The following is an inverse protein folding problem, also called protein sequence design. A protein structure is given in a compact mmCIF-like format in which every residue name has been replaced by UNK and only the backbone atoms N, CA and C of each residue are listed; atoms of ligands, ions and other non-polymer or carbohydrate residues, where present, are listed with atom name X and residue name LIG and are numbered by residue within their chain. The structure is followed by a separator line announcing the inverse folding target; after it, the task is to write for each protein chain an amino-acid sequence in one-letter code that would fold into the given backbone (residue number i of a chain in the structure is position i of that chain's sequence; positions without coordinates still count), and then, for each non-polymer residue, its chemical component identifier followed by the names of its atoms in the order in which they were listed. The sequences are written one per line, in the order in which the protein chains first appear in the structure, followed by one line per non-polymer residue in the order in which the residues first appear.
data_IF_696813213077
#
_entry.id   IF_696813213077
#
_cell.length_a   1.000
_cell.length_b   1.000
_cell.length_c   1.000
_cell.angle_alpha   90.00
_cell.angle_beta   90.00
_cell.angle_gamma   90.00
#
_symmetry.space_group_name_H-M   'P 1'
#
loop_
_entity.id
_entity.type
_entity.pdbx_description
1 polymer ?
#
# COMPACT_ATOMS: atom_id res chain seq x y z
N UNK A 1 -2.14 -5.77 14.67
CA UNK A 1 -0.55 -5.81 13.60
C UNK A 1 0.32 -6.27 14.99
N UNK A 2 1.71 -7.20 14.35
CA UNK A 2 2.75 -7.59 15.20
C UNK A 2 3.51 -6.71 16.30
N UNK A 3 3.95 -6.76 17.82
CA UNK A 3 4.48 -6.00 18.03
C UNK A 3 5.60 -5.61 17.35
N UNK A 4 6.55 -5.56 16.76
CA UNK A 4 7.43 -5.82 16.59
C UNK A 4 7.37 -4.89 15.37
N UNK A 5 6.38 -5.46 14.52
CA UNK A 5 5.95 -4.30 13.09
C UNK A 5 5.36 -2.69 13.45
N UNK A 6 4.52 -2.34 14.95
CA UNK A 6 4.64 -1.77 15.08
C UNK A 6 5.63 -0.69 15.67
N UNK A 7 6.46 -1.25 16.37
CA UNK A 7 7.54 -0.32 16.72
C UNK A 7 8.48 -0.10 15.68
N UNK A 8 8.89 -1.04 14.69
CA UNK A 8 9.40 0.03 13.46
C UNK A 8 8.79 0.55 12.89
N UNK A 9 7.24 0.72 12.42
CA UNK A 9 6.84 2.16 11.46
C UNK A 9 6.68 3.29 12.68
N UNK A 10 6.82 2.94 14.20
CA UNK A 10 7.09 4.45 14.94
C UNK A 10 8.58 4.46 15.02
N UNK A 11 9.66 3.90 14.47
CA UNK A 11 10.67 3.99 14.56
C UNK A 11 10.83 4.88 12.92
N UNK A 12 10.50 4.36 11.96
CA UNK A 12 10.67 5.18 10.86
C UNK A 12 10.29 6.49 11.14
N UNK A 13 9.03 6.55 11.19
CA UNK A 13 8.23 7.96 11.69
C UNK A 13 9.13 8.67 12.39
N UNK A 14 9.42 8.54 13.15
CA UNK A 14 10.22 9.14 14.35
C UNK A 14 11.73 10.12 13.10
N UNK A 15 12.09 9.53 12.48
CA UNK A 15 13.05 9.79 11.68
C UNK A 15 12.79 11.52 10.80
N UNK A 16 11.32 11.43 10.76
CA UNK A 16 10.70 12.59 10.02
C UNK A 16 10.54 13.73 11.06
N UNK A 17 11.20 14.96 10.18
CA UNK A 17 11.26 16.41 10.73
C UNK A 17 9.58 16.45 11.59
N UNK A 18 8.63 16.12 10.96
CA UNK A 18 7.66 16.42 11.47
C UNK A 18 6.96 15.41 12.98
N UNK A 19 8.29 14.57 13.45
CA UNK A 19 7.26 13.62 14.30
C UNK A 19 8.96 14.07 15.34
N UNK A 20 9.58 14.90 14.86
CA UNK A 20 10.81 14.99 16.30
C UNK A 20 10.06 15.91 16.74
N UNK A 21 10.61 15.72 18.33
CA UNK A 21 9.34 16.64 19.60
C UNK A 21 9.99 17.83 19.34
N UNK A 22 9.28 18.38 19.48
CA UNK A 22 8.99 20.36 19.90
C UNK A 22 9.13 20.87 21.69
N UNK A 23 9.95 21.37 22.23
CA UNK A 23 9.65 21.06 23.33
C UNK A 23 8.14 21.76 23.75
N UNK A 24 7.46 21.03 24.56
CA UNK A 24 6.11 21.25 24.57
C UNK A 24 4.81 19.93 24.09
N UNK A 25 5.75 19.24 23.07
CA UNK A 25 4.98 18.25 22.58
C UNK A 25 4.09 17.43 23.49
N UNK A 26 3.09 17.12 23.78
CA UNK A 26 2.77 16.31 24.88
C UNK A 26 2.59 14.41 24.32
N UNK A 27 2.21 14.43 22.91
CA UNK A 27 2.42 12.85 22.58
C UNK A 27 3.41 12.34 21.62
N UNK A 28 3.58 11.62 21.82
CA UNK A 28 4.68 10.42 21.09
C UNK A 28 4.20 10.20 19.82
N UNK A 29 5.30 9.24 18.95
CA UNK A 29 5.46 9.15 17.77
C UNK A 29 4.12 7.84 17.73
N UNK A 30 4.26 6.48 19.26
CA UNK A 30 3.80 5.68 19.47
C UNK A 30 2.36 5.95 19.65
N UNK A 31 1.67 7.01 20.13
CA UNK A 31 0.26 7.33 20.52
C UNK A 31 0.06 7.88 19.62
N UNK A 32 0.25 9.16 18.59
CA UNK A 32 0.04 9.28 17.45
C UNK A 32 -0.29 8.42 16.48
N UNK A 33 0.49 7.19 16.32
CA UNK A 33 0.54 5.89 15.38
C UNK A 33 -0.92 4.94 16.06
N UNK A 34 -0.89 4.68 17.13
CA UNK A 34 -1.90 4.13 17.71
C UNK A 34 -3.02 4.64 17.65
N UNK A 35 -2.88 5.82 17.77
CA UNK A 35 -4.50 6.41 17.51
C UNK A 35 -5.01 6.25 15.59
N UNK A 36 -4.13 6.72 15.08
CA UNK A 36 -4.51 6.20 13.57
C UNK A 36 -4.76 4.91 13.51
N UNK A 37 -4.25 4.22 13.59
CA UNK A 37 -3.88 2.35 13.32
C UNK A 37 -5.32 2.55 13.79
N UNK A 38 -5.99 2.70 15.24
CA UNK A 38 -7.06 2.05 15.66
C UNK A 38 -8.27 3.11 15.11
N UNK A 39 -7.73 4.40 14.53
CA UNK A 39 -9.18 5.04 14.05
C UNK A 39 -9.51 4.14 12.45
N UNK A 40 -8.00 3.88 12.01
CA UNK A 40 -8.10 3.80 10.27
C UNK A 40 -8.69 1.87 10.27
N UNK A 41 -8.42 1.23 11.14
CA UNK A 41 -8.72 -0.43 11.21
C UNK A 41 -10.70 -0.36 12.03
N UNK A 42 -10.70 0.77 12.39
CA UNK A 42 -12.32 0.80 12.22
C UNK A 42 -13.48 1.32 11.62
N UNK A 43 -14.38 0.49 11.58
CA UNK A 43 -16.04 1.27 11.10
C UNK A 43 -16.68 1.60 11.95
N UNK A 44 -17.62 2.90 11.63
CA UNK A 44 -18.99 2.93 12.22
C UNK A 44 -18.92 3.71 13.68
N UNK A 45 -19.43 3.33 14.89
CA UNK A 45 -19.08 3.95 15.80
C UNK A 45 -17.82 4.04 16.81
N UNK A 46 -17.11 3.05 16.73
CA UNK A 46 -15.35 2.65 16.82
C UNK A 46 -14.53 3.47 16.28
N UNK A 47 -15.15 4.12 14.84
CA UNK A 47 -14.31 5.08 14.34
C UNK A 47 -15.60 6.08 14.95
N UNK A 48 -15.39 7.16 15.97
CA UNK A 48 -16.16 8.19 16.44
C UNK A 48 -14.58 8.54 17.17
N UNK A 49 -15.06 9.97 16.65
CA UNK A 49 -13.40 10.72 16.85
C UNK A 49 -13.31 11.49 18.39
N UNK A 50 -14.80 11.23 18.99
CA UNK A 50 -15.26 11.90 20.08
C UNK A 50 -14.96 10.32 20.98
N UNK A 51 -15.54 9.52 20.66
CA UNK A 51 -15.46 8.15 21.51
C UNK A 51 -13.08 7.54 21.49
N UNK A 52 -12.53 8.04 20.82
CA UNK A 52 -11.20 7.53 20.58
C UNK A 52 -10.73 8.77 21.20
N UNK A 53 -11.06 9.79 20.83
CA UNK A 53 -10.46 11.26 22.00
C UNK A 53 -10.29 10.83 23.48
N UNK A 54 -11.99 10.28 23.86
CA UNK A 54 -12.06 9.82 25.58
C UNK A 54 -11.29 8.66 25.98
N UNK A 55 -11.08 7.56 24.95
CA UNK A 55 -10.19 6.22 24.92
C UNK A 55 -8.62 6.75 25.15
N UNK A 56 -8.24 7.54 24.50
CA UNK A 56 -7.13 7.56 24.50
C UNK A 56 -6.45 9.05 25.36
N UNK A 57 -7.74 9.47 26.40
CA UNK A 57 -7.20 10.91 26.91
C UNK A 57 -6.68 11.93 26.19
N UNK A 58 -6.77 12.57 25.06
CA UNK A 58 -6.72 13.22 24.77
C UNK A 58 -8.03 14.07 23.90
N UNK A 59 -7.39 15.66 23.20
CA UNK A 59 -8.51 16.22 22.43
C UNK A 59 -9.38 15.83 21.21
N UNK A 60 -10.22 15.96 20.79
CA UNK A 60 -10.88 15.38 19.37
C UNK A 60 -10.04 16.41 18.11
N UNK A 61 -9.41 16.98 18.17
CA UNK A 61 -8.68 18.01 17.28
C UNK A 61 -7.61 17.09 16.97
N UNK A 62 -6.92 17.00 18.12
CA UNK A 62 -5.33 16.05 18.33
C UNK A 62 -6.01 14.38 17.67
N UNK A 63 -6.69 13.76 17.93
CA UNK A 63 -7.05 12.56 16.92
C UNK A 63 -7.07 12.83 15.10
N UNK A 64 -7.33 14.02 14.69
CA UNK A 64 -7.82 14.18 13.18
C UNK A 64 -6.02 14.84 12.96
N UNK A 65 -5.87 15.09 14.10
CA UNK A 65 -4.20 16.36 13.35
C UNK A 65 -2.96 15.20 13.72
N UNK A 66 -3.44 13.82 14.46
CA UNK A 66 -2.82 12.86 14.47
C UNK A 66 -3.10 12.02 13.55
N UNK A 67 -3.68 11.95 12.88
CA UNK A 67 -4.42 11.00 11.55
C UNK A 67 -3.40 11.39 10.66
N UNK A 68 -4.27 12.46 10.34
CA UNK A 68 -3.30 13.79 9.11
C UNK A 68 -1.66 13.80 9.14
N UNK A 69 -0.95 13.65 10.12
CA UNK A 69 0.33 13.43 10.80
C UNK A 69 0.97 12.28 10.29
N UNK A 70 0.28 10.96 10.81
CA UNK A 70 0.79 9.64 10.45
C UNK A 70 0.67 9.07 8.77
N UNK A 71 -0.48 9.85 8.19
CA UNK A 71 -0.65 9.36 6.63
C UNK A 71 0.28 10.36 5.84
N UNK A 72 0.26 11.50 5.90
CA UNK A 72 1.94 12.30 5.73
C UNK A 72 2.79 11.74 5.98
N UNK A 73 3.10 11.24 6.86
CA UNK A 73 4.76 10.52 7.54
C UNK A 73 4.51 9.35 6.51
N UNK A 74 3.34 8.22 6.29
CA UNK A 74 3.57 7.05 5.61
C UNK A 74 3.80 7.38 4.34
N UNK A 75 2.91 8.56 3.61
CA UNK A 75 3.40 9.14 2.43
C UNK A 75 4.82 9.37 1.78
N UNK A 76 5.20 10.34 3.14
CA UNK A 76 6.70 10.45 3.20
C UNK A 76 7.79 9.26 3.14
N UNK A 77 7.55 8.12 3.82
CA UNK A 77 8.47 6.80 4.11
C UNK A 77 7.72 6.26 2.58
N UNK A 78 7.11 6.38 1.91
CA UNK A 78 6.62 5.73 0.68
C UNK A 78 8.23 4.77 -0.31
N UNK A 79 8.09 6.09 -0.84
CA UNK A 79 9.97 5.84 -1.82
C UNK A 79 10.86 4.73 -0.96
N UNK A 80 11.15 5.04 -0.22
CA UNK A 80 11.86 4.45 1.04
C UNK A 80 11.09 2.59 1.61
N UNK A 81 9.89 2.78 1.29
CA UNK A 81 9.47 1.32 2.36
C UNK A 81 9.34 0.22 0.74
N UNK A 82 8.43 1.18 -0.04
CA UNK A 82 8.46 -0.05 -1.39
C UNK A 82 9.19 1.12 -2.16
N UNK A 83 10.27 0.25 -2.66
CA UNK A 83 11.09 0.22 -3.76
C UNK A 83 11.46 -0.65 -4.48
N UNK A 84 11.52 -1.21 -5.66
CA UNK A 84 11.38 -2.11 -6.80
C UNK A 84 12.91 -3.33 -6.26
N UNK A 85 12.49 -4.72 -6.67
CA UNK A 85 13.26 -5.47 -6.51
C UNK A 85 14.75 -5.29 -6.96
N UNK A 86 15.98 -5.45 -5.77
CA UNK A 86 17.27 -5.50 -6.75
C UNK A 86 17.20 -6.99 -7.37
N UNK A 87 18.27 -6.43 -8.54
CA UNK A 87 18.31 -8.21 -9.10
C UNK A 87 19.11 -8.97 -8.22
N UNK A 88 19.27 -8.78 -6.93
CA UNK A 88 19.92 -9.93 -5.96
C UNK A 88 18.43 -10.69 -5.38
N UNK A 89 17.45 -9.62 -5.26
CA UNK A 89 16.15 -10.07 -4.67
C UNK A 89 15.49 -11.21 -5.69
N UNK A 90 15.89 -10.19 -7.16
CA UNK A 90 14.83 -11.03 -8.43
C UNK A 90 15.57 -12.56 -8.72
N UNK A 91 16.81 -12.94 -8.79
CA UNK A 91 17.48 -13.88 -8.86
C UNK A 91 17.03 -15.07 -8.03
N UNK A 92 17.03 -14.47 -6.46
CA UNK A 92 16.82 -15.57 -5.75
C UNK A 92 15.23 -16.00 -5.55
N UNK A 93 13.96 -14.95 -5.79
CA UNK A 93 12.86 -15.37 -6.25
C UNK A 93 12.76 -16.22 -7.55
N UNK A 94 13.39 -15.99 -8.47
CA UNK A 94 13.65 -16.56 -10.17
C UNK A 94 13.82 -18.04 -9.24
N UNK A 95 15.35 -18.47 -8.25
CA UNK A 95 15.71 -19.48 -8.25
C UNK A 95 14.18 -20.32 -7.51
N UNK A 96 13.78 -19.67 -6.02
CA UNK A 96 12.93 -19.88 -5.09
C UNK A 96 11.84 -20.35 -6.24
N UNK A 97 11.22 -19.86 -7.24
CA UNK A 97 9.95 -19.95 -7.65
C UNK A 97 9.88 -21.62 -8.81
N UNK A 98 11.23 -21.90 -9.61
CA UNK A 98 11.94 -22.66 -10.09
C UNK A 98 12.00 -23.91 -9.35
N UNK A 99 12.34 -24.00 -7.57
CA UNK A 99 12.38 -25.04 -6.74
C UNK A 99 11.31 -25.29 -6.27
N UNK A 100 10.68 -24.32 -6.05
CA UNK A 100 8.97 -24.41 -5.44
C UNK A 100 8.02 -25.12 -6.12
N UNK A 101 7.86 -24.42 -7.81
CA UNK A 101 7.07 -24.72 -8.70
C UNK A 101 7.61 -26.46 -9.43
N UNK A 102 8.38 -26.73 -9.57
CA UNK A 102 9.16 -27.73 -10.36
C UNK A 102 9.31 -27.78 -11.64
N UNK A 103 9.33 -26.37 -12.18
CA UNK A 103 8.75 -26.19 -13.57
C UNK A 103 9.74 -25.16 -13.91
N UNK A 104 11.02 -25.30 -14.68
CA UNK A 104 11.65 -24.45 -15.28
C UNK A 104 11.54 -22.97 -15.84
N UNK A 105 10.33 -23.26 -16.82
CA UNK A 105 9.60 -22.37 -17.72
C UNK A 105 9.05 -21.30 -16.68
N UNK A 106 9.00 -21.76 -15.47
CA UNK A 106 8.32 -20.51 -14.93
C UNK A 106 9.44 -19.54 -13.70
N UNK A 107 10.89 -20.12 -13.98
CA UNK A 107 12.11 -19.35 -13.55
C UNK A 107 11.85 -17.80 -13.42
N UNK A 108 11.78 -17.44 -14.61
CA UNK A 108 11.62 -15.99 -15.13
C UNK A 108 10.73 -15.00 -14.30
N UNK A 109 9.40 -15.54 -13.72
CA UNK A 109 8.93 -14.92 -12.71
C UNK A 109 9.82 -14.57 -11.32
N UNK A 110 9.59 -13.73 -11.18
CA UNK A 110 10.33 -13.41 -9.91
C UNK A 110 9.65 -12.72 -8.75
N UNK A 111 8.22 -12.28 -9.43
CA UNK A 111 6.99 -11.52 -8.31
C UNK A 111 5.90 -11.97 -7.99
N UNK A 112 4.76 -11.83 -7.51
CA UNK A 112 3.84 -12.16 -7.39
C UNK A 112 2.68 -10.85 -7.63
N UNK A 113 1.53 -11.23 -8.02
CA UNK A 113 0.97 -10.03 -7.89
C UNK A 113 -0.74 -10.56 -7.59
N UNK A 114 -0.97 -9.97 -6.38
CA UNK A 114 -2.67 -10.20 -5.87
C UNK A 114 -3.25 -9.33 -5.37
N UNK A 115 -5.07 -8.91 -5.62
CA UNK A 115 -5.74 -8.18 -5.37
C UNK A 115 -6.42 -7.96 -4.20
N UNK A 116 -6.37 -6.87 -3.45
CA UNK A 116 -6.89 -6.95 -2.23
C UNK A 116 -7.98 -5.37 -2.12
N UNK A 117 -8.46 -5.76 -0.82
CA UNK A 117 -9.66 -4.27 -1.24
C UNK A 117 -9.53 -3.58 -0.14
N UNK A 118 -9.93 -2.08 -0.52
CA UNK A 118 -10.03 -1.13 0.56
C UNK A 118 -11.43 -0.86 1.24
N UNK A 119 -11.93 -1.45 2.30
CA UNK A 119 -13.18 -1.82 2.29
C UNK A 119 -13.89 0.09 2.86
N UNK A 120 -14.96 0.52 2.15
CA UNK A 120 -15.57 1.52 2.09
C UNK A 120 -16.80 1.49 2.85
N UNK A 121 -16.69 2.46 4.01
CA UNK A 121 -18.25 2.11 4.62
C UNK A 121 -19.66 2.68 3.97
N UNK A 122 -19.15 3.69 2.84
CA UNK A 122 -20.32 4.03 1.69
C UNK A 122 -19.89 4.51 0.54
N UNK A 123 -21.19 4.42 -0.38
CA UNK A 123 -20.50 3.98 -1.89
C UNK A 123 -19.98 5.78 -2.12
N UNK A 124 -19.31 6.00 -2.66
CA UNK A 124 -18.28 7.41 -3.23
C UNK A 124 -19.69 8.00 -3.70
N UNK A 125 -19.71 9.55 -3.47
CA UNK A 125 -20.80 10.66 -4.28
C UNK A 125 -20.89 11.04 -5.13
N UNK A 126 -20.45 10.47 -6.22
CA UNK A 126 -19.93 11.14 -7.63
C UNK A 126 -20.38 10.24 -8.81
N UNK A 127 -21.58 9.18 -8.52
CA UNK A 127 -22.15 9.01 -8.99
C UNK A 127 -22.33 7.31 -9.96
N UNK A 128 -21.24 6.64 -9.49
CA UNK A 128 -21.03 5.20 -9.66
C UNK A 128 -20.89 4.28 -8.60
N UNK A 129 -21.65 4.30 -7.83
CA UNK A 129 -21.67 3.77 -6.53
C UNK A 129 -21.23 2.84 -6.60
N UNK A 130 -22.56 2.05 -7.64
CA UNK A 130 -22.71 0.52 -8.26
C UNK A 130 -21.04 0.15 -8.60
N UNK A 131 -20.15 0.83 -9.14
CA UNK A 131 -19.22 0.07 -9.61
C UNK A 131 -18.17 -0.08 -8.38
N UNK A 132 -18.05 0.68 -7.12
CA UNK A 132 -17.55 0.18 -6.02
C UNK A 132 -17.89 -0.65 -5.48
N UNK A 133 -18.90 -1.71 -5.78
CA UNK A 133 -19.27 -2.61 -4.65
C UNK A 133 -18.88 -3.67 -5.43
N UNK A 134 -18.15 -4.26 -4.69
CA UNK A 134 -17.01 -5.80 -4.74
C UNK A 134 -18.00 -6.89 -4.86
N UNK A 135 -17.65 -8.23 -5.48
CA UNK A 135 -18.31 -9.41 -5.24
C UNK A 135 -18.50 -9.69 -4.06
N UNK A 136 -18.52 -9.15 -2.94
CA UNK A 136 -18.43 -9.59 -1.45
C UNK A 136 -20.13 -8.77 -1.09
N UNK A 137 -20.18 -7.59 -1.90
CA UNK A 137 -21.47 -7.08 -1.61
C UNK A 137 -20.89 -5.66 -0.51
N UNK A 138 -19.97 -5.15 -0.57
CA UNK A 138 -19.28 -3.87 0.19
C UNK A 138 -18.92 -2.59 -0.72
N UNK A 139 -19.29 -1.81 -0.66
CA UNK A 139 -18.12 -0.64 -1.58
C UNK A 139 -16.52 -0.39 -1.10
N UNK A 140 -15.61 -0.77 -2.01
CA UNK A 140 -14.30 -1.14 -1.90
C UNK A 140 -13.58 -0.14 -2.44
N UNK A 141 -12.24 0.61 -2.79
CA UNK A 141 -11.32 0.47 -3.57
C UNK A 141 -10.38 -0.64 -3.78
N UNK A 142 -9.82 -0.96 -5.55
CA UNK A 142 -9.09 -2.02 -5.44
C UNK A 142 -8.06 -1.71 -5.53
N UNK A 143 -7.28 -2.88 -4.78
CA UNK A 143 -5.40 -2.38 -4.74
C UNK A 143 -5.19 -3.53 -5.38
N UNK A 144 -4.09 -3.63 -6.24
CA UNK A 144 -3.30 -4.55 -6.67
C UNK A 144 -1.93 -4.26 -6.01
N UNK A 145 -1.38 -5.42 -5.61
CA UNK A 145 0.27 -5.55 -4.99
C UNK A 145 0.58 -6.32 -5.90
N UNK A 146 2.06 -6.07 -5.52
CA UNK A 146 3.32 -6.58 -6.56
C UNK A 146 4.18 -7.06 -5.30
N UNK A 147 4.72 -8.08 -4.79
CA UNK A 147 5.62 -8.87 -4.00
C UNK A 147 6.31 -10.06 -4.37
N UNK A 148 7.50 -9.85 -3.53
CA UNK A 148 8.51 -10.65 -3.79
C UNK A 148 7.66 -12.35 -3.30
N UNK A 149 8.11 -13.04 -4.03
CA UNK A 149 7.52 -14.53 -3.27
C UNK A 149 8.29 -15.27 -1.93
N UNK A 150 9.56 -14.48 -2.26
CA UNK A 150 10.38 -14.98 -1.09
C UNK A 150 10.58 -14.56 0.22
N UNK A 151 10.21 -12.84 0.55
CA UNK A 151 10.03 -12.10 1.84
C UNK A 151 8.72 -11.53 1.53
N UNK A 152 7.96 -11.64 1.17
CA UNK A 152 6.31 -11.32 1.14
C UNK A 152 6.57 -9.54 1.01
N UNK A 153 8.08 -8.76 0.64
CA UNK A 153 7.99 -7.43 0.69
C UNK A 153 7.52 -7.13 -0.43
N UNK A 154 6.29 -6.09 -0.37
CA UNK A 154 5.55 -5.13 -1.03
C UNK A 154 6.65 -4.25 -2.10
N UNK A 155 7.24 -4.46 -3.26
CA UNK A 155 7.99 -3.89 -4.47
C UNK A 155 7.18 -2.74 -5.07
N UNK A 156 5.74 -2.87 -5.66
CA UNK A 156 5.02 -1.98 -6.09
C UNK A 156 3.37 -1.97 -5.91
N UNK A 157 2.73 -1.47 -5.99
CA UNK A 157 1.47 -1.85 -5.61
C UNK A 157 0.68 -0.62 -7.29
N UNK A 158 -1.38 -0.52 -7.00
CA UNK A 158 -1.57 0.26 -7.72
C UNK A 158 -3.08 0.19 -7.01
N UNK A 159 -3.39 1.60 -6.55
CA UNK A 159 -4.85 1.81 -5.94
C UNK A 159 -5.31 2.69 -6.96
N UNK A 160 -6.77 2.96 -6.97
CA UNK A 160 -7.88 3.44 -7.34
C UNK A 160 -8.96 2.72 -8.45
N UNK A 161 -8.37 1.36 -9.08
CA UNK A 161 -9.50 0.37 -9.27
C UNK A 161 -10.60 0.74 -8.93
N UNK A 162 -11.81 0.77 -9.12
CA UNK A 162 -13.32 0.63 -8.40
C UNK A 162 -13.90 -1.22 -7.69
N UNK A 163 -14.07 -1.06 -6.61
CA UNK A 163 -14.08 -2.28 -6.18
C UNK A 163 -14.57 -3.43 -7.16
N UNK A 164 -15.37 -3.12 -8.10
CA UNK A 164 -16.06 -3.99 -9.20
C UNK A 164 -15.37 -4.09 -10.55
N UNK A 165 -14.16 -3.78 -10.42
CA UNK A 165 -12.84 -3.79 -11.52
C UNK A 165 -12.75 -5.34 -11.33
N UNK A 166 -12.06 -6.16 -11.99
CA UNK A 166 -11.80 -7.92 -12.24
C UNK A 166 -10.25 -7.19 -12.15
N UNK A 167 -9.08 -8.29 -11.85
CA UNK A 167 -8.20 -8.32 -11.59
C UNK A 167 -7.15 -8.20 -12.65
N UNK A 168 -7.71 -8.72 -13.97
CA UNK A 168 -6.94 -8.22 -14.90
C UNK A 168 -6.76 -6.95 -15.87
N UNK A 169 -8.26 -5.79 -15.49
CA UNK A 169 -8.25 -4.80 -15.45
C UNK A 169 -7.58 -3.87 -14.64
N UNK A 170 -7.61 -4.24 -13.45
CA UNK A 170 -6.93 -3.26 -11.94
C UNK A 170 -5.42 -3.68 -12.24
N UNK A 171 -4.95 -4.68 -12.95
CA UNK A 171 -3.64 -4.88 -13.16
C UNK A 171 -2.61 -4.01 -14.45
N UNK A 172 -4.11 -3.98 -15.31
CA UNK A 172 -3.74 -3.26 -16.66
C UNK A 172 -3.48 -1.81 -16.29
N UNK A 173 -3.82 -1.20 -15.21
CA UNK A 173 -3.30 0.62 -14.54
C UNK A 173 -2.38 0.16 -13.85
N UNK A 174 -1.50 -0.72 -13.57
CA UNK A 174 -0.53 -0.58 -12.61
C UNK A 174 0.89 0.08 -13.78
N UNK A 175 1.61 0.18 -12.79
CA UNK A 175 2.96 1.00 -13.48
C UNK A 175 3.59 -0.13 -14.28
N UNK A 176 3.86 -1.39 -13.34
CA UNK A 176 4.65 -2.43 -14.39
C UNK A 176 4.19 -3.06 -15.44
N UNK A 177 2.37 -2.48 -15.57
CA UNK A 177 1.81 -3.05 -17.35
C UNK A 177 2.03 -1.81 -17.92
N UNK A 178 2.04 -0.27 -17.78
CA UNK A 178 1.95 0.69 -18.20
C UNK A 178 3.05 0.98 -18.82
N UNK A 179 4.18 0.09 -18.38
CA UNK A 179 5.68 0.59 -18.89
C UNK A 179 6.48 -0.77 -18.58
N UNK A 180 6.11 -1.67 -19.19
CA UNK A 180 7.25 -2.70 -18.79
C UNK A 180 8.54 -2.73 -19.37
N UNK A 181 8.87 -2.57 -20.06
CA UNK A 181 10.68 -1.94 -20.67
C UNK A 181 11.21 -1.48 -18.82
N UNK A 182 10.74 -0.94 -18.40
CA UNK A 182 11.41 -0.70 -17.15
C UNK A 182 11.55 -1.60 -16.09
N UNK A 183 10.83 -2.61 -16.15
CA UNK A 183 9.97 -3.27 -14.71
C UNK A 183 10.38 -4.83 -15.30
N UNK A 184 10.53 -5.47 -16.71
CA UNK A 184 10.33 -6.57 -16.98
C UNK A 184 11.57 -6.88 -18.13
N UNK A 185 12.19 -7.93 -18.24
CA UNK A 185 13.30 -8.20 -18.84
C UNK A 185 12.84 -8.49 -20.62
N UNK A 186 13.71 -7.62 -21.13
CA UNK A 186 13.12 -7.45 -23.08
C UNK A 186 12.92 -8.88 -23.77
N UNK A 187 12.66 -10.14 -22.95
CA UNK A 187 12.01 -11.27 -23.65
C UNK A 187 10.55 -11.35 -23.30
N UNK A 188 10.14 -10.57 -22.59
CA UNK A 188 8.35 -10.20 -22.30
C UNK A 188 7.48 -9.95 -23.72
N UNK A 189 7.61 -10.16 -24.83
CA UNK A 189 7.47 -9.32 -26.20
C UNK A 189 6.66 -9.18 -26.32
N UNK A 190 6.03 -8.33 -27.54
CA UNK A 190 5.19 -7.58 -28.60
C UNK A 190 4.01 -7.77 -28.45
N UNK A 191 3.01 -6.16 -27.88
CA UNK A 191 1.99 -6.04 -29.13
C UNK A 191 2.46 -4.38 -28.73
N UNK A 192 2.33 -3.79 -29.92
CA UNK A 192 3.07 -2.42 -30.38
C UNK A 192 2.77 -1.19 -29.46
N UNK A 193 3.37 -0.43 -29.29
CA UNK A 193 3.15 1.18 -29.54
C UNK A 193 4.69 1.79 -29.30
N UNK A 194 5.22 2.34 -30.58
CA UNK A 194 5.41 3.64 -30.11
C UNK A 194 5.42 4.70 -29.63
N UNK A 195 5.91 5.16 -29.01
CA UNK A 195 5.14 6.69 -28.61
C UNK A 195 4.81 6.27 -27.04
N UNK A 196 5.89 6.68 -25.78
CA UNK A 196 5.82 7.91 -25.58
C UNK A 196 7.02 8.56 -24.31
N UNK A 197 7.67 9.20 -24.51
CA UNK A 197 8.65 10.21 -23.76
C UNK A 197 7.82 10.78 -22.49
N UNK A 198 7.77 9.64 -21.28
CA UNK A 198 7.40 9.72 -20.72
C UNK A 198 8.53 9.80 -19.29
N UNK A 199 8.49 10.44 -18.32
CA UNK A 199 9.39 10.93 -17.31
C UNK A 199 9.80 10.07 -16.25
N UNK A 200 11.00 9.05 -16.06
CA UNK A 200 10.78 8.20 -14.91
C UNK A 200 10.58 7.86 -13.55
N UNK A 201 9.61 7.65 -13.50
CA UNK A 201 9.25 7.36 -11.37
C UNK A 201 10.95 6.92 -10.48
N UNK A 202 10.35 7.84 -9.92
CA UNK A 202 11.30 7.36 -8.95
C UNK A 202 11.05 6.34 -7.73
#
# INVERSE_FOLDING_TARGET
MEPGAFKAAAAALRTLPAFQSRRGAPASVEEKLSVALFRLGHDGQAASAEQIAAIAGCDVGSVYNWIVAVIRGMVALESYLVDWASEEEKEQAKDWIEVRSGVPEWRDGFATVDGTHVNLAWAPGLGHGEGFFNRKHRNSLNVQLVALPTTLRIISYCIGPRGATGDQSAWAESAVSQAPYYYLPSGARRMDLDRQGLPLPC
#
